data_IF_890950805220
#
_entry.id   IF_890950805220
#
_cell.length_a   1.000
_cell.length_b   1.000
_cell.length_c   1.000
_cell.angle_alpha   90.00
_cell.angle_beta   90.00
_cell.angle_gamma   90.00
#
_symmetry.space_group_name_H-M   'P 1'
#
loop_
_entity.id
_entity.type
_entity.pdbx_description
1 polymer ?
#
# COMPACT_ATOMS: atom_id res chain seq x y z
N UNK A 1 6.38 -21.18 11.40
CA UNK A 1 6.86 -19.94 11.73
C UNK A 1 7.44 -18.87 11.34
N UNK A 2 6.82 -17.61 10.49
CA UNK A 2 7.81 -16.71 10.49
C UNK A 2 7.67 -15.28 11.58
N UNK A 3 8.71 -15.75 12.44
CA UNK A 3 8.85 -14.47 13.73
C UNK A 3 9.14 -12.94 13.08
N UNK A 4 8.51 -11.80 12.87
CA UNK A 4 9.16 -10.24 12.01
C UNK A 4 8.88 -9.78 14.00
N UNK A 5 10.37 -9.26 13.81
CA UNK A 5 10.95 -9.02 15.46
C UNK A 5 10.57 -7.25 14.97
N UNK A 6 9.49 -6.86 15.90
CA UNK A 6 9.20 -5.37 15.35
C UNK A 6 10.08 -4.93 16.97
N UNK A 7 10.57 -2.85 16.65
CA UNK A 7 10.90 -2.34 17.57
C UNK A 7 10.04 -1.25 17.49
N UNK A 8 9.63 -0.67 18.71
CA UNK A 8 8.27 -0.09 19.14
C UNK A 8 6.76 -0.18 18.50
N UNK A 9 6.02 0.32 18.50
CA UNK A 9 4.70 0.42 18.36
C UNK A 9 4.27 1.58 17.52
N UNK A 10 3.03 1.61 16.55
CA UNK A 10 2.59 2.23 15.50
C UNK A 10 2.35 3.55 15.96
N UNK A 11 2.39 4.51 16.07
CA UNK A 11 1.22 5.70 16.35
C UNK A 11 -0.39 5.77 16.03
N UNK A 12 -1.04 6.24 16.64
CA UNK A 12 -2.22 6.55 16.17
C UNK A 12 -2.30 7.47 15.36
N UNK A 13 -3.62 7.12 14.17
CA UNK A 13 -3.59 7.36 12.99
C UNK A 13 -3.66 8.96 13.27
N UNK A 14 -4.47 9.56 14.04
CA UNK A 14 -4.39 10.82 14.67
C UNK A 14 -3.60 11.82 14.27
N UNK A 15 -2.42 11.05 15.22
CA UNK A 15 -0.66 11.46 15.11
C UNK A 15 0.26 11.04 13.88
N UNK A 16 -0.09 9.78 13.40
CA UNK A 16 0.63 9.76 11.99
C UNK A 16 -0.70 8.58 10.73
N UNK A 17 -0.74 9.50 10.07
CA UNK A 17 -2.01 8.75 9.05
C UNK A 17 -1.53 8.00 7.74
N UNK A 18 0.10 8.34 7.93
CA UNK A 18 0.59 8.11 6.65
C UNK A 18 1.83 7.01 6.96
N UNK A 19 1.73 5.79 6.50
CA UNK A 19 3.07 5.13 6.64
C UNK A 19 3.86 4.82 5.42
N UNK A 20 4.81 5.03 5.17
CA UNK A 20 6.39 4.94 4.52
C UNK A 20 7.18 3.74 4.84
N UNK A 21 7.65 2.94 4.18
CA UNK A 21 8.29 2.01 4.14
C UNK A 21 9.09 1.89 2.83
N UNK A 22 10.38 1.19 3.26
CA UNK A 22 10.84 0.26 1.84
C UNK A 22 9.80 -0.46 1.02
N UNK A 23 10.13 -1.01 0.03
CA UNK A 23 9.56 -1.95 -1.09
C UNK A 23 10.38 -3.51 -1.05
N UNK A 24 10.46 -4.12 -0.34
CA UNK A 24 11.49 -5.60 -0.78
C UNK A 24 10.57 -6.52 -1.03
N UNK A 25 9.17 -6.96 -0.76
CA UNK A 25 8.42 -8.12 -1.61
C UNK A 25 7.31 -7.90 -1.69
N UNK A 26 6.36 -8.74 -2.77
CA UNK A 26 5.21 -8.90 -2.99
C UNK A 26 4.19 -9.02 -1.83
N UNK A 27 4.89 -9.48 -0.50
CA UNK A 27 4.03 -9.55 0.68
C UNK A 27 3.96 -8.61 1.94
N UNK A 28 4.64 -7.69 1.38
CA UNK A 28 5.08 -6.09 2.33
C UNK A 28 3.60 -5.67 2.40
N UNK A 29 2.63 -5.24 0.92
CA UNK A 29 1.09 -5.24 1.64
C UNK A 29 0.53 -6.09 2.27
N UNK A 30 0.68 -7.02 2.20
CA UNK A 30 -0.44 -8.45 3.28
C UNK A 30 0.40 -8.24 4.44
N UNK A 31 1.36 -8.18 4.82
CA UNK A 31 2.15 -7.54 6.31
C UNK A 31 1.76 -6.40 6.89
N UNK A 32 1.39 -5.73 6.11
CA UNK A 32 1.46 -4.20 6.57
C UNK A 32 -0.71 -3.70 6.79
N UNK A 33 -0.87 -4.36 6.26
CA UNK A 33 -2.82 -4.58 6.31
C UNK A 33 -3.20 -5.28 7.16
N UNK A 34 -2.39 -6.41 7.68
CA UNK A 34 -2.32 -7.75 8.64
C UNK A 34 -2.41 -6.35 10.00
N UNK A 35 -1.26 -5.60 9.89
CA UNK A 35 -1.00 -4.91 10.86
C UNK A 35 -1.40 -3.45 11.08
N UNK A 36 -1.62 -2.78 10.21
CA UNK A 36 -2.44 -1.68 10.65
C UNK A 36 -3.41 -0.69 9.21
N UNK A 37 -4.55 -2.16 8.80
CA UNK A 37 -5.64 -1.57 8.06
C UNK A 37 -5.28 -0.50 6.74
N UNK A 38 -4.12 -0.35 6.56
CA UNK A 38 -4.02 0.63 5.55
C UNK A 38 -4.56 0.35 4.00
N UNK A 39 -4.96 1.82 3.39
CA UNK A 39 -4.92 2.28 1.99
C UNK A 39 -3.81 2.10 1.27
N UNK A 40 -3.47 1.01 0.65
CA UNK A 40 -2.19 0.84 -0.38
C UNK A 40 -1.96 1.46 -1.43
N UNK A 41 -0.93 1.92 -1.95
CA UNK A 41 -0.34 2.58 -3.16
C UNK A 41 0.01 1.66 -4.26
N UNK A 42 -0.71 1.22 -5.58
CA UNK A 42 -0.12 0.36 -6.16
C UNK A 42 0.03 0.82 -7.54
N UNK A 43 0.98 0.44 -8.37
CA UNK A 43 0.55 0.87 -9.98
C UNK A 43 -0.40 0.41 -10.79
N UNK A 44 -0.81 0.92 -11.63
CA UNK A 44 -1.52 0.07 -12.27
C UNK A 44 -1.79 -0.84 -13.13
N UNK A 45 -0.06 -0.90 -13.65
CA UNK A 45 0.11 -2.41 -13.88
C UNK A 45 0.28 -3.40 -13.41
N UNK A 46 -0.19 -3.44 -12.03
CA UNK A 46 -0.27 -4.74 -11.43
C UNK A 46 -1.92 -5.10 -11.58
N UNK A 47 -2.55 -4.67 -12.02
CA UNK A 47 -4.12 -4.80 -12.23
C UNK A 47 -3.74 -6.21 -13.28
N UNK A 48 -3.60 -6.33 -14.43
CA UNK A 48 -3.32 -7.53 -15.30
C UNK A 48 -2.55 -8.27 -15.21
N UNK A 49 -1.87 -8.81 -13.57
CA UNK A 49 -0.83 -9.89 -13.10
C UNK A 49 -1.97 -10.96 -12.39
N UNK A 50 -2.40 -12.01 -12.93
CA UNK A 50 -3.01 -12.96 -12.43
C UNK A 50 -2.45 -13.37 -10.91
N UNK A 51 -3.77 -13.47 -10.12
CA UNK A 51 -3.42 -13.69 -8.56
C UNK A 51 -3.13 -12.39 -7.58
N UNK A 52 -2.11 -11.79 -8.72
CA UNK A 52 -1.71 -10.28 -7.88
C UNK A 52 -3.00 -9.23 -7.66
N UNK A 53 -2.86 -9.01 -9.15
CA UNK A 53 -4.44 -8.03 -9.55
C UNK A 53 -5.59 -8.36 -8.74
N UNK A 54 -5.87 -9.31 -8.62
CA UNK A 54 -7.39 -9.77 -7.41
C UNK A 54 -7.27 -9.46 -6.34
N UNK A 55 -5.94 -9.65 -5.42
CA UNK A 55 -5.45 -9.18 -4.21
C UNK A 55 -5.70 -7.62 -4.15
N UNK A 56 -4.90 -7.12 -5.09
CA UNK A 56 -4.74 -5.45 -5.11
C UNK A 56 -5.92 -4.54 -5.40
N UNK A 57 -6.53 -5.30 -6.27
CA UNK A 57 -8.24 -5.08 -6.43
C UNK A 57 -9.65 -5.16 -5.12
N UNK A 58 -9.06 -6.41 -3.96
CA UNK A 58 -9.96 -6.54 -3.14
C UNK A 58 -9.29 -5.69 -1.98
N UNK A 59 -7.88 -5.13 -2.07
CA UNK A 59 -7.51 -4.41 -0.93
C UNK A 59 -7.83 -2.95 -1.34
N UNK A 60 -8.43 -2.55 -2.25
CA UNK A 60 -9.07 -1.40 -2.29
C UNK A 60 -7.47 -0.58 -2.71
N UNK A 61 -6.85 -0.50 -3.43
CA UNK A 61 -5.56 0.44 -3.60
C UNK A 61 -6.33 1.81 -4.00
N UNK A 62 -5.13 2.52 -4.02
CA UNK A 62 -5.15 3.81 -4.39
C UNK A 62 -4.06 3.62 -6.07
N UNK A 63 -4.62 3.60 -6.67
CA UNK A 63 -3.96 3.27 -8.33
C UNK A 63 -2.84 4.25 -8.82
N UNK A 64 -1.86 3.88 -9.51
CA UNK A 64 -0.60 5.16 -9.89
C UNK A 64 -0.26 4.78 -11.25
N UNK A 65 -0.53 5.63 -12.42
CA UNK A 65 -0.01 5.85 -13.57
C UNK A 65 1.75 6.35 -13.28
N UNK A 66 2.70 6.00 -12.96
CA UNK A 66 3.87 6.75 -13.44
C UNK A 66 4.15 7.78 -14.64
N UNK A 67 3.47 7.17 -16.33
CA UNK A 67 3.34 7.78 -16.73
C UNK A 67 2.71 8.95 -17.08
N UNK A 68 1.74 9.22 -16.49
CA UNK A 68 0.45 10.18 -16.50
C UNK A 68 0.80 11.19 -15.52
N UNK A 69 1.18 12.70 -15.69
CA UNK A 69 0.92 13.11 -14.69
C UNK A 69 -0.49 13.49 -13.84
N UNK A 70 -1.51 13.72 -14.43
CA UNK A 70 -2.48 13.77 -14.07
C UNK A 70 -3.15 12.25 -13.10
N UNK A 71 -2.50 11.43 -13.58
CA UNK A 71 -2.72 9.88 -12.43
C UNK A 71 -1.85 10.04 -11.33
N UNK A 72 -0.90 10.77 -11.65
CA UNK A 72 0.31 10.84 -10.36
C UNK A 72 -0.79 12.24 -9.51
N UNK A 73 -0.94 13.03 -9.68
CA UNK A 73 -1.34 14.20 -9.01
C UNK A 73 -3.06 13.87 -8.48
N UNK A 74 -4.09 12.61 -9.43
CA UNK A 74 -4.91 12.34 -8.82
C UNK A 74 -4.79 11.67 -7.32
N UNK A 75 -3.70 10.70 -7.74
CA UNK A 75 -3.25 9.62 -6.52
C UNK A 75 -2.82 10.68 -5.36
N UNK A 76 -1.95 11.80 -5.22
CA UNK A 76 -1.71 12.52 -3.80
C UNK A 76 -3.19 13.32 -3.26
N UNK A 77 -4.09 13.52 -4.33
CA UNK A 77 -5.21 14.16 -4.04
C UNK A 77 -6.30 13.19 -2.87
N UNK A 78 -5.99 11.96 -3.06
CA UNK A 78 -6.71 10.67 -2.46
C UNK A 78 -5.76 10.57 -1.19
N UNK A 79 -4.45 10.93 -1.16
CA UNK A 79 -3.53 10.57 0.19
C UNK A 79 -4.38 11.22 1.34
N UNK A 80 -5.23 10.87 2.07
CA UNK A 80 -4.87 12.02 3.67
C UNK A 80 -4.87 11.01 4.90
#
# INVERSE_FOLDING_TARGET
YHWIKRKGKPARRDIAPIVVSNHVSFIDPIFYFYELYPTIVASESHDSLPFVGDIIRAMQVIYVNRFSAGSRKNAVSEIK
#
